data_IF_865302857902
#
_entry.id   IF_865302857902
#
_cell.length_a   1.000
_cell.length_b   1.000
_cell.length_c   1.000
_cell.angle_alpha   90.00
_cell.angle_beta   90.00
_cell.angle_gamma   90.00
#
_symmetry.space_group_name_H-M   'P 1'
#
loop_
_entity.id
_entity.type
_entity.pdbx_description
1 polymer ?
#
# COMPACT_ATOMS: atom_id res chain seq x y z
N UNK A 1 48.13 -11.63 -7.53
CA UNK A 1 47.30 -11.56 -6.33
C UNK A 1 46.26 -10.51 -6.81
N UNK A 2 45.39 -11.23 -6.92
CA UNK A 2 43.62 -10.74 -7.47
C UNK A 2 43.35 -9.70 -6.51
N UNK A 3 43.32 -8.35 -6.78
CA UNK A 3 42.73 -7.29 -5.80
C UNK A 3 40.81 -7.84 -6.17
N UNK A 4 40.41 -8.45 -5.03
CA UNK A 4 38.61 -8.67 -4.60
C UNK A 4 38.27 -7.37 -5.35
N UNK A 5 37.69 -6.71 -6.20
CA UNK A 5 36.90 -5.59 -6.56
C UNK A 5 35.64 -6.10 -6.78
N UNK A 6 35.07 -6.01 -5.27
CA UNK A 6 33.68 -6.19 -4.52
C UNK A 6 33.09 -4.71 -5.26
N UNK A 7 32.05 -4.88 -6.30
CA UNK A 7 31.70 -3.60 -6.33
C UNK A 7 30.92 -2.78 -5.08
N UNK A 8 31.10 -1.52 -5.00
CA UNK A 8 30.70 -0.61 -4.01
C UNK A 8 29.51 -0.33 -4.36
N UNK A 9 28.47 -0.04 -3.20
CA UNK A 9 26.90 0.11 -3.73
C UNK A 9 26.84 1.48 -3.98
N UNK A 10 27.51 2.08 -4.10
CA UNK A 10 28.35 3.90 -4.56
C UNK A 10 28.13 3.35 -6.44
N UNK A 11 28.57 2.73 -7.07
CA UNK A 11 28.49 2.73 -8.24
C UNK A 11 27.32 2.33 -9.13
N UNK A 12 26.26 1.47 -8.36
CA UNK A 12 24.70 1.55 -8.73
C UNK A 12 23.88 2.17 -9.03
N UNK A 13 23.67 2.94 -10.74
CA UNK A 13 23.05 4.20 -11.20
C UNK A 13 21.84 3.15 -10.82
N UNK A 14 21.33 4.14 -10.38
CA UNK A 14 19.57 4.88 -10.11
C UNK A 14 18.83 3.83 -11.44
N UNK A 15 18.67 2.53 -11.35
CA UNK A 15 17.89 1.67 -12.13
C UNK A 15 16.89 2.44 -11.99
N UNK A 16 16.61 3.70 -13.14
CA UNK A 16 15.09 4.20 -13.93
C UNK A 16 13.79 2.91 -13.68
N UNK A 17 13.31 3.32 -12.89
CA UNK A 17 12.04 1.98 -12.73
C UNK A 17 11.44 2.57 -14.25
N UNK A 18 11.53 1.37 -14.86
CA UNK A 18 10.43 1.77 -16.24
C UNK A 18 9.21 1.84 -15.49
N UNK A 19 8.39 3.42 -15.86
CA UNK A 19 7.12 3.39 -15.54
C UNK A 19 6.25 2.41 -16.34
N UNK A 20 5.91 1.53 -15.36
CA UNK A 20 4.80 0.59 -15.62
C UNK A 20 3.70 1.75 -15.99
N UNK A 21 3.71 1.31 -17.67
CA UNK A 21 2.04 1.68 -18.54
C UNK A 21 1.57 1.03 -17.78
N UNK A 22 1.05 1.76 -16.52
CA UNK A 22 -0.78 1.49 -15.83
C UNK A 22 -1.23 2.68 -16.99
N UNK A 23 -1.75 1.98 -18.03
CA UNK A 23 -3.28 2.12 -19.13
C UNK A 23 -4.26 2.63 -18.04
N UNK A 24 -4.12 2.42 -16.56
CA UNK A 24 -5.38 3.62 -15.65
C UNK A 24 -4.60 4.57 -15.30
N UNK A 25 -5.77 5.14 -15.94
CA UNK A 25 -5.87 6.89 -16.02
C UNK A 25 -5.96 7.54 -14.47
N UNK A 26 -5.59 6.38 -13.60
CA UNK A 26 -5.82 6.35 -12.14
C UNK A 26 -4.85 6.77 -11.48
N UNK A 27 -5.00 8.01 -10.57
CA UNK A 27 -4.03 8.33 -9.75
C UNK A 27 -3.28 7.89 -8.54
N UNK A 28 -2.26 7.56 -8.30
CA UNK A 28 -1.36 6.96 -7.38
C UNK A 28 -1.87 7.97 -5.97
N UNK A 29 -2.67 7.39 -5.04
CA UNK A 29 -3.29 8.18 -3.84
C UNK A 29 -2.30 7.37 -2.69
N UNK A 30 -1.24 8.25 -2.83
CA UNK A 30 -0.25 8.59 -1.02
C UNK A 30 -0.98 9.08 -0.09
N UNK A 31 -1.14 8.51 0.81
CA UNK A 31 -2.10 9.48 2.31
C UNK A 31 -0.93 9.92 3.22
N UNK A 32 -1.27 11.02 3.41
CA UNK A 32 0.30 11.17 4.49
C UNK A 32 -0.54 10.78 5.88
N UNK A 33 0.37 11.13 6.92
CA UNK A 33 -0.53 11.04 8.11
C UNK A 33 -1.62 12.10 8.39
N UNK A 34 -2.86 11.70 8.83
CA UNK A 34 -3.88 12.50 9.04
C UNK A 34 -4.80 12.48 7.57
N UNK A 35 -3.97 11.91 6.79
CA UNK A 35 -5.20 11.72 5.44
C UNK A 35 -6.00 10.50 5.66
N UNK A 36 -7.35 10.97 5.02
CA UNK A 36 -8.14 9.59 4.59
C UNK A 36 -8.45 9.25 3.29
N UNK A 37 -8.94 8.54 2.50
CA UNK A 37 -9.90 7.78 1.80
C UNK A 37 -11.35 7.15 1.62
N UNK A 38 -11.74 7.64 0.92
CA UNK A 38 -13.36 6.32 1.49
C UNK A 38 -13.52 6.41 -0.35
N UNK A 39 -13.79 5.11 -0.77
CA UNK A 39 -14.11 4.80 -2.00
C UNK A 39 -14.73 3.15 -1.91
N UNK A 40 -15.39 3.15 -3.23
CA UNK A 40 -15.64 1.74 -3.75
C UNK A 40 -14.46 0.71 -4.17
N UNK A 41 -14.15 -0.35 -3.31
CA UNK A 41 -13.01 -1.11 -4.22
C UNK A 41 -13.26 -1.46 -5.49
N UNK A 42 -12.71 -1.16 -6.34
CA UNK A 42 -12.95 -1.40 -7.80
C UNK A 42 -12.28 -2.87 -8.25
N UNK A 43 -11.12 -2.60 -7.45
CA UNK A 43 -10.25 -4.18 -7.83
C UNK A 43 -9.06 -4.17 -6.46
N UNK A 44 -8.27 -5.56 -6.49
CA UNK A 44 -7.40 -6.17 -5.75
C UNK A 44 -6.90 -6.37 -6.58
N UNK A 45 -5.32 -5.92 -6.70
CA UNK A 45 -4.52 -6.73 -7.80
C UNK A 45 -3.54 -7.60 -6.90
N UNK A 46 -3.54 -8.80 -6.32
CA UNK A 46 -2.00 -9.12 -5.41
C UNK A 46 -1.34 -9.46 -6.36
N UNK A 47 0.32 -9.56 -5.97
CA UNK A 47 1.59 -9.86 -6.26
C UNK A 47 1.92 -8.85 -7.36
N UNK A 48 1.57 -7.95 -7.29
CA UNK A 48 1.78 -6.38 -7.89
C UNK A 48 3.11 -5.94 -7.45
N UNK A 49 4.29 -5.17 -8.33
CA UNK A 49 5.26 -4.89 -8.17
C UNK A 49 6.46 -6.12 -7.73
N UNK A 50 8.08 -5.40 -6.99
CA UNK A 50 9.17 -6.42 -6.83
C UNK A 50 8.87 -7.24 -5.58
N UNK A 51 8.19 -6.90 -4.83
CA UNK A 51 7.98 -7.51 -3.12
C UNK A 51 6.63 -7.82 -3.08
N UNK A 52 5.48 -8.37 -4.19
CA UNK A 52 4.54 -9.25 -3.97
C UNK A 52 3.48 -8.41 -3.62
N UNK A 53 3.69 -7.31 -3.41
CA UNK A 53 2.66 -6.34 -2.86
C UNK A 53 1.34 -6.29 -3.18
N UNK A 54 0.09 -6.03 -2.57
CA UNK A 54 -1.04 -5.66 -3.42
C UNK A 54 -1.48 -4.53 -3.60
N UNK A 55 -1.84 -4.42 -4.63
CA UNK A 55 -2.31 -2.87 -4.90
C UNK A 55 -4.01 -3.21 -4.59
N UNK A 56 -4.29 -1.84 -4.29
CA UNK A 56 -5.90 -1.59 -4.40
C UNK A 56 -6.23 -0.52 -4.91
N UNK A 57 -7.26 -0.57 -5.81
CA UNK A 57 -8.06 0.34 -7.24
C UNK A 57 -9.22 0.74 -5.92
N UNK A 58 -9.48 2.01 -6.11
CA UNK A 58 -10.66 2.93 -5.20
C UNK A 58 -11.41 3.81 -6.02
N UNK A 59 -12.59 4.00 -6.57
CA UNK A 59 -13.66 4.60 -6.68
C UNK A 59 -13.74 5.79 -5.36
N UNK A 60 -12.86 6.95 -5.65
CA UNK A 60 -13.85 8.09 -4.38
C UNK A 60 -15.39 8.88 -5.38
N UNK A 61 -15.95 8.13 -5.73
CA UNK A 61 -16.95 8.63 -6.39
C UNK A 61 -17.18 9.19 -7.38
N UNK A 62 -18.01 9.84 -8.40
CA UNK A 62 -18.23 10.91 -9.85
C UNK A 62 -17.07 10.34 -10.61
N UNK A 63 -16.71 9.23 -10.83
CA UNK A 63 -15.66 8.58 -11.44
C UNK A 63 -13.62 9.19 -11.38
N UNK A 64 -13.58 9.23 -9.86
CA UNK A 64 -12.62 9.42 -9.63
C UNK A 64 -12.13 8.37 -9.12
N UNK A 65 -10.85 7.35 -9.59
CA UNK A 65 -10.25 6.42 -9.34
C UNK A 65 -8.47 6.74 -8.89
N UNK A 66 -9.01 6.16 -7.67
CA UNK A 66 -7.49 6.36 -7.18
C UNK A 66 -6.85 4.73 -7.08
N UNK A 67 -5.34 4.63 -6.76
CA UNK A 67 -4.83 3.38 -6.55
C UNK A 67 -3.94 3.73 -5.38
N UNK A 68 -3.95 2.49 -4.42
CA UNK A 68 -2.79 2.34 -3.37
C UNK A 68 -2.10 1.73 -2.99
N UNK A 69 -0.94 1.18 -3.01
CA UNK A 69 -0.16 0.21 -2.33
C UNK A 69 -1.03 -0.20 -0.76
N UNK A 70 -1.17 -1.08 -0.53
CA UNK A 70 -1.83 -2.18 0.18
C UNK A 70 -0.79 -2.44 1.65
N UNK A 71 -0.37 -2.37 2.53
CA UNK A 71 0.13 -3.01 3.57
C UNK A 71 -0.25 -4.17 4.43
N UNK A 72 0.33 -4.96 5.49
CA UNK A 72 -0.27 -5.96 6.12
C UNK A 72 -1.41 -5.23 6.99
N UNK A 73 -1.51 -4.27 7.13
CA UNK A 73 -2.75 -4.01 8.15
C UNK A 73 -4.03 -3.58 7.47
N UNK A 74 -3.77 -2.58 6.34
CA UNK A 74 -5.03 -3.00 5.21
C UNK A 74 -5.07 -4.29 4.51
N UNK A 75 -4.14 -5.52 4.10
CA UNK A 75 -4.26 -6.54 3.65
C UNK A 75 -4.98 -7.21 5.13
N UNK A 76 -4.80 -7.70 6.31
CA UNK A 76 -5.20 -8.05 7.47
C UNK A 76 -6.80 -7.74 7.22
N UNK A 77 -7.04 -6.16 7.15
CA UNK A 77 -8.60 -5.53 7.45
C UNK A 77 -9.58 -6.18 6.41
N UNK A 78 -8.91 -5.91 5.11
CA UNK A 78 -9.70 -6.14 3.91
C UNK A 78 -10.13 -7.99 4.15
N UNK A 79 -9.48 -9.21 4.39
CA UNK A 79 -9.43 -10.05 5.20
C UNK A 79 -10.59 -10.50 6.43
N UNK A 80 -10.18 -9.84 6.95
CA UNK A 80 -11.43 -10.01 8.24
C UNK A 80 -13.00 -9.29 8.23
N UNK A 81 -12.78 -8.31 7.62
CA UNK A 81 -13.87 -7.65 7.17
C UNK A 81 -14.64 -8.25 6.22
N UNK A 82 -13.98 -9.27 5.58
CA UNK A 82 -14.63 -9.93 4.21
C UNK A 82 -14.91 -8.83 2.47
N UNK A 83 -14.15 -7.83 2.93
CA UNK A 83 -13.82 -6.35 1.83
C UNK A 83 -13.44 -7.09 0.21
N UNK A 84 -14.34 -7.18 -0.56
CA UNK A 84 -14.11 -7.32 -2.27
C UNK A 84 -14.31 -6.63 -2.73
N UNK A 85 -14.26 -6.65 -4.13
CA UNK A 85 -15.37 -6.08 -5.09
C UNK A 85 -16.22 -5.60 -5.23
N UNK A 86 -16.71 -4.29 -5.11
CA UNK A 86 -17.95 -3.35 -4.85
C UNK A 86 -18.24 -3.08 -3.48
N UNK A 87 -17.54 -3.09 -2.80
CA UNK A 87 -17.78 -2.58 -1.12
C UNK A 87 -17.00 -1.27 -1.07
N UNK A 88 -17.43 -0.16 -0.27
CA UNK A 88 -17.42 0.20 0.18
C UNK A 88 -16.14 0.71 1.12
N UNK A 89 -15.41 1.21 1.61
CA UNK A 89 -13.66 1.05 2.23
C UNK A 89 -13.72 2.20 2.78
N UNK A 90 -13.65 2.91 3.73
CA UNK A 90 -12.44 3.93 4.24
C UNK A 90 -11.54 3.55 4.40
N UNK A 91 -10.21 4.37 4.24
CA UNK A 91 -8.48 3.56 4.74
C UNK A 91 -8.21 5.24 5.09
N UNK A 92 -7.82 4.97 6.06
CA UNK A 92 -7.37 6.10 7.11
C UNK A 92 -5.86 5.96 7.78
N UNK A 93 -4.59 7.26 7.39
CA UNK A 93 -3.46 7.05 7.60
C UNK A 93 -3.37 7.75 9.05
N UNK A 94 -3.54 7.21 10.13
CA UNK A 94 -3.47 8.14 11.56
C UNK A 94 -2.08 8.92 11.71
N UNK A 95 -2.38 10.03 12.45
CA UNK A 95 -1.33 10.62 12.92
C UNK A 95 0.04 9.70 13.87
N UNK A 96 -0.96 8.55 14.46
CA UNK A 96 -0.28 7.72 15.35
C UNK A 96 0.49 7.17 14.82
N UNK A 97 1.67 6.58 15.38
CA UNK A 97 2.56 5.97 15.30
C UNK A 97 2.31 4.74 16.36
N UNK A 98 2.72 3.60 16.40
CA UNK A 98 3.18 2.13 17.27
C UNK A 98 4.29 2.03 17.00
N UNK A 99 5.09 1.22 18.42
CA UNK A 99 6.14 0.25 18.20
C UNK A 99 6.05 -0.89 18.53
N UNK A 100 6.60 -1.36 17.75
CA UNK A 100 6.56 -2.94 17.72
C UNK A 100 8.02 -3.52 18.04
N UNK A 101 8.06 -4.53 18.69
CA UNK A 101 9.59 -5.20 18.96
C UNK A 101 9.69 -6.36 17.81
N UNK A 102 10.59 -6.24 17.13
CA UNK A 102 10.76 -7.54 16.29
C UNK A 102 11.33 -8.49 16.83
N UNK A 103 11.64 -9.78 15.77
CA UNK A 103 11.72 -11.08 16.78
C UNK A 103 13.61 -10.82 17.27
N UNK A 104 14.26 -9.90 16.98
CA UNK A 104 15.43 -9.83 17.44
C UNK A 104 15.35 -8.15 18.83
N UNK A 105 14.60 -7.95 19.43
CA UNK A 105 14.25 -7.33 20.11
C UNK A 105 14.66 -5.80 20.06
N UNK A 106 14.40 -5.47 18.91
CA UNK A 106 14.50 -4.23 18.44
C UNK A 106 13.30 -3.37 18.34
N UNK A 107 13.16 -2.42 18.65
CA UNK A 107 12.21 -1.62 19.28
C UNK A 107 11.99 -0.86 17.30
N UNK A 108 10.90 -0.96 16.46
CA UNK A 108 10.64 -0.49 15.11
C UNK A 108 9.53 0.56 15.20
N UNK A 109 9.28 1.53 14.71
CA UNK A 109 8.35 2.88 15.04
C UNK A 109 7.29 2.14 13.52
N UNK A 110 6.25 2.23 13.63
CA UNK A 110 5.30 2.13 12.14
C UNK A 110 4.61 2.81 12.42
N UNK A 111 3.74 3.58 11.34
CA UNK A 111 2.25 3.96 11.38
C UNK A 111 1.43 3.23 11.03
N UNK A 112 0.17 3.66 12.34
CA UNK A 112 -1.12 2.81 12.35
C UNK A 112 -1.96 3.15 11.62
N UNK A 113 -2.42 2.61 10.60
CA UNK A 113 -3.55 2.55 9.65
C UNK A 113 -4.56 1.78 9.84
N UNK A 114 -6.07 2.38 9.78
CA UNK A 114 -6.99 2.19 10.29
C UNK A 114 -8.32 2.09 9.13
N UNK A 115 -8.91 1.21 8.55
CA UNK A 115 -9.54 0.58 7.78
C UNK A 115 -10.95 0.38 8.43
N UNK A 116 -12.05 0.57 7.34
CA UNK A 116 -13.26 0.26 8.04
C UNK A 116 -14.26 -0.18 6.61
N UNK A 117 -15.27 -1.35 6.66
CA UNK A 117 -15.87 -1.57 5.71
C UNK A 117 -17.22 -0.23 6.38
N UNK A 118 -17.50 0.57 5.17
CA UNK A 118 -18.95 1.48 5.62
C UNK A 118 -20.01 0.69 4.88
N UNK A 119 -20.16 -0.03 4.08
CA UNK A 119 -21.47 -0.71 3.31
C UNK A 119 -21.27 -1.69 2.06
N UNK A 120 -21.85 -3.10 3.02
CA UNK A 120 -22.26 -3.79 1.88
C UNK A 120 -23.35 -4.78 2.95
N UNK A 121 -24.53 -3.94 2.68
CA UNK A 121 -25.66 -4.15 3.68
C UNK A 121 -26.63 -5.55 2.50
N UNK A 122 -26.33 -6.36 2.98
CA UNK A 122 -27.21 -7.92 2.28
C UNK A 122 -28.75 -7.55 2.87
#
# INVERSE_FOLDING_TARGET
>A
MAANDTPDFDDLEPVEINEQEDDSDAEWLDLEPGESVVGEVRAVRPNCGQYDNTVIELARGLGDVVVMWSNGQIDRAFRVNDIGEGDVVGIKHTEDTATAENEDGEEYEFDIWEVRALGGDD
#
